data_IF_139259614022
#
_entry.id   IF_139259614022
#
_cell.length_a   1.000
_cell.length_b   1.000
_cell.length_c   1.000
_cell.angle_alpha   90.00
_cell.angle_beta   90.00
_cell.angle_gamma   90.00
#
_symmetry.space_group_name_H-M   'P 1'
#
loop_
_entity.id
_entity.type
_entity.pdbx_description
1 polymer ?
#
# COMPACT_ATOMS: atom_id res chain seq x y z
N UNK A 1 -14.08 -24.25 -13.55
CA UNK A 1 -12.96 -23.33 -14.29
C UNK A 1 -14.28 -22.32 -15.74
N UNK A 2 -14.29 -21.94 -14.97
CA UNK A 2 -15.20 -20.37 -15.98
C UNK A 2 -14.28 -19.88 -17.44
N UNK A 3 -14.28 -19.81 -18.33
CA UNK A 3 -13.91 -19.47 -19.95
C UNK A 3 -14.20 -17.50 -19.35
N UNK A 4 -12.90 -17.05 -19.44
CA UNK A 4 -12.91 -15.63 -19.55
C UNK A 4 -13.63 -15.20 -20.85
N UNK A 5 -15.00 -14.32 -20.57
CA UNK A 5 -15.17 -13.58 -22.10
C UNK A 5 -14.01 -12.72 -22.48
N UNK A 6 -14.24 -12.05 -23.41
CA UNK A 6 -13.29 -11.18 -24.44
C UNK A 6 -13.34 -9.83 -23.56
N UNK A 7 -14.43 -9.37 -22.92
CA UNK A 7 -14.61 -8.27 -22.12
C UNK A 7 -13.73 -8.69 -21.02
N UNK A 8 -14.07 -9.78 -20.41
CA UNK A 8 -13.01 -10.05 -18.95
C UNK A 8 -11.52 -9.97 -18.60
N UNK A 9 -11.40 -10.36 -20.27
CA UNK A 9 -9.65 -10.00 -20.67
C UNK A 9 -9.38 -9.03 -20.76
N UNK A 10 -10.16 -8.12 -21.67
CA UNK A 10 -9.93 -6.34 -21.49
C UNK A 10 -10.13 -6.00 -20.15
N UNK A 11 -10.98 -6.31 -19.19
CA UNK A 11 -10.94 -5.37 -17.52
C UNK A 11 -9.63 -5.84 -17.07
N UNK A 12 -9.30 -7.26 -17.62
CA UNK A 12 -7.98 -8.04 -16.62
C UNK A 12 -7.15 -6.71 -17.18
N UNK A 13 -6.80 -6.65 -18.41
CA UNK A 13 -5.40 -6.22 -18.76
C UNK A 13 -5.39 -4.46 -18.24
N UNK A 14 -6.89 -4.11 -18.19
CA UNK A 14 -6.76 -2.51 -17.93
C UNK A 14 -6.37 -2.07 -16.64
N UNK A 15 -7.11 -3.27 -15.83
CA UNK A 15 -6.91 -3.13 -14.18
C UNK A 15 -5.09 -3.39 -14.54
N UNK A 16 -4.34 -4.58 -14.68
CA UNK A 16 -3.23 -4.25 -14.77
C UNK A 16 -2.40 -3.23 -14.88
N UNK A 17 -2.70 -2.59 -16.10
CA UNK A 17 -2.18 -1.36 -16.43
C UNK A 17 -2.51 -0.38 -15.34
N UNK A 18 -3.47 -0.07 -14.63
CA UNK A 18 -3.79 0.95 -13.91
C UNK A 18 -2.83 0.62 -12.47
N UNK A 19 -3.16 -0.61 -12.26
CA UNK A 19 -1.68 -0.70 -11.11
C UNK A 19 -0.53 -0.79 -11.44
N UNK A 20 0.39 -0.85 -12.61
CA UNK A 20 1.20 -0.56 -13.13
C UNK A 20 1.78 0.91 -13.56
N UNK A 21 0.79 1.62 -13.50
CA UNK A 21 0.69 3.40 -13.44
C UNK A 21 0.72 3.41 -11.78
N UNK A 22 0.15 2.70 -11.00
CA UNK A 22 -0.27 3.00 -9.83
C UNK A 22 1.48 2.60 -9.03
N UNK A 23 2.01 1.23 -9.04
CA UNK A 23 3.41 0.97 -8.90
C UNK A 23 4.47 1.91 -9.47
N UNK A 24 4.39 2.64 -10.59
CA UNK A 24 5.73 3.00 -10.88
C UNK A 24 5.47 4.62 -9.92
N UNK A 25 4.22 5.13 -9.67
CA UNK A 25 4.19 6.23 -9.28
C UNK A 25 4.60 5.90 -7.20
N UNK A 26 4.71 4.70 -7.07
CA UNK A 26 5.17 4.64 -5.70
C UNK A 26 6.94 4.02 -5.58
N UNK A 27 7.06 4.60 -6.33
CA UNK A 27 8.66 4.24 -6.50
C UNK A 27 9.42 5.87 -6.64
N UNK A 28 10.46 6.45 -5.55
CA UNK A 28 10.95 7.43 -5.65
C UNK A 28 11.30 7.91 -7.25
N UNK A 29 11.69 7.19 -8.76
CA UNK A 29 11.81 8.00 -9.72
C UNK A 29 10.75 8.04 -10.66
N UNK A 30 9.28 7.44 -10.54
CA UNK A 30 8.10 7.53 -10.74
C UNK A 30 6.97 8.36 -9.69
N UNK A 31 7.08 8.59 -8.97
CA UNK A 31 6.40 9.41 -8.02
C UNK A 31 6.24 11.06 -8.37
N UNK A 32 4.59 10.90 -8.26
CA UNK A 32 4.50 12.21 -8.74
C UNK A 32 4.94 13.62 -7.72
N UNK A 33 5.07 14.18 -8.30
CA UNK A 33 4.96 15.80 -7.25
C UNK A 33 3.81 15.40 -6.11
N UNK A 34 4.49 16.01 -5.08
CA UNK A 34 3.76 15.43 -3.82
C UNK A 34 2.05 16.26 -3.78
N UNK A 35 1.93 17.34 -4.55
CA UNK A 35 0.65 18.12 -4.24
C UNK A 35 -0.40 17.47 -5.31
N UNK A 36 -0.37 16.21 -6.06
CA UNK A 36 -0.92 15.54 -7.22
C UNK A 36 -0.99 14.51 -6.82
N UNK A 37 0.68 13.70 -5.60
CA UNK A 37 0.57 12.01 -5.17
C UNK A 37 -0.44 11.54 -4.56
N UNK A 38 -0.98 10.36 -4.90
CA UNK A 38 -1.99 9.87 -4.21
C UNK A 38 -1.24 8.46 -2.97
N UNK A 39 -0.18 8.45 -3.71
CA UNK A 39 0.88 7.59 -2.30
C UNK A 39 2.18 8.40 -2.07
N UNK A 40 1.57 9.35 -0.82
CA UNK A 40 2.56 10.39 0.01
C UNK A 40 3.72 9.67 0.40
N UNK A 41 3.68 8.21 0.46
CA UNK A 41 4.84 7.31 1.36
C UNK A 41 6.00 6.58 -0.07
N UNK A 42 6.14 7.20 -1.22
CA UNK A 42 6.76 6.91 -2.31
C UNK A 42 7.65 7.20 -2.50
N UNK A 43 8.37 8.60 -1.80
CA UNK A 43 9.47 8.86 -1.85
C UNK A 43 9.90 9.09 -0.45
N UNK A 44 11.79 8.98 0.23
CA UNK A 44 11.88 9.33 1.43
C UNK A 44 11.47 10.52 2.04
N UNK A 45 11.31 11.01 3.10
CA UNK A 45 10.60 11.88 3.56
C UNK A 45 11.73 12.94 4.30
N UNK A 46 11.89 14.10 3.78
CA UNK A 46 12.95 14.71 4.22
C UNK A 46 12.19 15.61 5.21
N UNK A 47 12.05 16.24 6.60
CA UNK A 47 10.96 17.00 7.01
C UNK A 47 9.45 16.94 7.06
N UNK A 48 8.84 16.05 7.04
CA UNK A 48 7.59 15.91 7.12
C UNK A 48 6.79 15.88 8.30
N UNK A 49 5.38 16.45 7.74
CA UNK A 49 4.95 16.63 9.03
C UNK A 49 4.89 16.26 10.20
N UNK A 50 5.08 17.14 11.55
CA UNK A 50 5.54 16.87 12.91
C UNK A 50 4.30 16.32 13.32
N UNK A 51 3.12 15.95 13.08
CA UNK A 51 1.97 15.84 13.53
C UNK A 51 1.81 14.29 13.23
N UNK A 52 1.85 14.16 11.88
CA UNK A 52 1.60 12.43 10.94
C UNK A 52 2.73 12.03 10.01
N UNK A 53 4.03 12.72 9.56
CA UNK A 53 4.93 12.06 8.80
C UNK A 53 5.11 12.52 7.72
N UNK A 54 4.14 12.70 6.90
CA UNK A 54 3.42 12.70 5.55
C UNK A 54 3.99 14.15 5.09
N UNK A 55 4.87 14.24 3.48
CA UNK A 55 4.97 15.10 3.27
C UNK A 55 3.81 16.23 3.08
N UNK A 56 4.00 17.34 2.39
CA UNK A 56 3.42 18.33 1.14
C UNK A 56 2.34 19.24 2.18
N UNK A 57 2.11 18.75 3.19
CA UNK A 57 1.23 19.62 4.43
C UNK A 57 2.39 19.85 5.55
N UNK A 58 1.77 20.89 6.42
CA UNK A 58 1.95 21.00 7.91
C UNK A 58 0.49 21.36 8.48
N UNK A 59 0.71 20.63 9.81
CA UNK A 59 -0.73 20.87 11.03
C UNK A 59 0.73 21.40 12.18
N UNK A 60 0.18 22.65 12.85
CA UNK A 60 1.01 23.37 13.63
C UNK A 60 0.76 22.13 15.04
N UNK A 61 -0.59 21.49 15.64
CA UNK A 61 -0.54 20.21 16.69
C UNK A 61 -1.03 19.31 16.22
N UNK A 62 -1.53 18.45 16.93
CA UNK A 62 -2.25 17.44 16.83
C UNK A 62 -3.87 17.64 17.17
N UNK A 63 -4.20 18.85 17.97
CA UNK A 63 -5.65 19.41 17.89
C UNK A 63 -5.91 20.29 17.08
N UNK A 64 -5.17 20.87 15.95
CA UNK A 64 -5.70 21.34 14.68
C UNK A 64 -5.09 20.79 13.32
N UNK A 65 -5.48 19.06 13.35
CA UNK A 65 -4.92 18.34 12.68
C UNK A 65 -5.98 18.12 11.20
N UNK A 66 -6.09 19.50 10.82
CA UNK A 66 -7.46 19.16 9.53
C UNK A 66 -6.14 18.77 7.99
N UNK A 67 -5.25 19.69 7.94
CA UNK A 67 -4.20 19.08 6.59
C UNK A 67 -4.16 17.67 6.91
N UNK A 68 -3.47 17.04 8.34
CA UNK A 68 -2.93 15.96 8.65
C UNK A 68 -4.36 14.96 8.24
N UNK A 69 -5.46 15.58 8.66
CA UNK A 69 -6.50 13.76 8.51
C UNK A 69 -7.11 14.36 6.91
N UNK A 70 -7.05 15.00 5.70
CA UNK A 70 -6.70 15.28 4.60
C UNK A 70 -5.82 14.37 3.76
N UNK A 71 -4.72 14.87 4.16
CA UNK A 71 -3.11 13.40 3.63
C UNK A 71 -3.26 12.20 3.96
N UNK A 72 -4.35 11.57 5.35
CA UNK A 72 -4.16 10.86 5.73
C UNK A 72 -5.52 9.55 5.06
N UNK A 73 -6.48 10.74 4.87
CA UNK A 73 -7.78 10.22 3.87
C UNK A 73 -7.62 10.23 2.43
N UNK A 74 -6.17 10.68 1.90
CA UNK A 74 -6.46 10.69 0.62
C UNK A 74 -5.28 9.35 0.92
N UNK A 75 -4.45 9.10 1.88
CA UNK A 75 -3.51 7.93 1.43
C UNK A 75 -4.19 6.65 1.78
N UNK A 76 -5.20 6.48 2.65
CA UNK A 76 -6.20 5.59 2.79
C UNK A 76 -6.93 5.20 1.43
N UNK A 77 -7.87 6.45 0.53
CA UNK A 77 -8.21 6.17 -0.09
C UNK A 77 -7.89 5.84 -1.83
N UNK A 78 -5.89 6.06 -1.86
CA UNK A 78 -5.16 5.20 -2.59
C UNK A 78 -5.32 3.81 -2.84
N UNK A 79 -5.39 3.35 -1.27
CA UNK A 79 -5.08 2.11 -0.71
C UNK A 79 -6.43 1.45 -1.61
N UNK A 80 -7.07 2.03 -0.83
CA UNK A 80 -9.12 1.02 -1.28
C UNK A 80 -9.53 1.28 -2.69
N UNK A 81 -8.49 2.30 -3.90
CA UNK A 81 -8.57 1.93 -5.22
C UNK A 81 -7.78 0.60 -5.72
N UNK A 82 -6.03 0.52 -4.50
CA UNK A 82 -5.83 -0.66 -5.04
C UNK A 82 -6.06 -1.87 -4.44
N UNK A 83 -6.66 -2.08 -3.73
CA UNK A 83 -7.76 -2.93 -3.25
C UNK A 83 -8.53 -3.63 -4.28
N UNK A 84 -9.44 -2.52 -4.58
CA UNK A 84 -10.83 -3.51 -5.21
C UNK A 84 -10.13 -3.70 -6.88
N UNK A 85 -8.77 -3.56 -6.95
CA UNK A 85 -7.98 -3.66 -8.13
C UNK A 85 -8.00 -5.02 -7.85
N UNK A 86 -6.87 -4.74 -6.84
CA UNK A 86 -5.77 -6.81 -6.41
C UNK A 86 -7.30 -7.59 -5.70
N UNK A 87 -8.09 -7.28 -5.28
CA UNK A 87 -9.68 -8.38 -4.92
C UNK A 87 -9.99 -8.72 -6.70
N UNK A 88 -9.97 -7.64 -7.65
CA UNK A 88 -10.72 -8.05 -8.89
C UNK A 88 -9.64 -8.78 -10.24
N UNK A 89 -8.28 -8.55 -9.69
CA UNK A 89 -7.26 -9.53 -10.19
C UNK A 89 -7.02 -10.49 -10.02
N UNK A 90 -7.60 -11.02 -8.19
CA UNK A 90 -6.95 -12.21 -7.61
C UNK A 90 -7.88 -13.35 -8.08
N UNK A 91 -9.10 -12.88 -8.37
CA UNK A 91 -10.44 -13.66 -8.57
C UNK A 91 -10.51 -13.87 -10.36
N UNK A 92 -9.69 -12.83 -11.07
CA UNK A 92 -10.28 -13.04 -12.74
C UNK A 92 -8.95 -13.09 -13.55
N UNK A 93 -8.13 -13.23 -12.94
CA UNK A 93 -6.12 -13.52 -13.40
C UNK A 93 -5.59 -14.47 -12.36
N UNK A 94 -5.42 -15.77 -13.25
CA UNK A 94 -5.11 -16.93 -12.48
C UNK A 94 -3.35 -16.74 -12.61
N UNK A 95 -2.56 -16.37 -13.41
CA UNK A 95 -1.65 -15.29 -13.12
C UNK A 95 -1.34 -14.41 -12.32
N UNK A 96 -1.58 -13.90 -11.64
CA UNK A 96 -2.01 -13.12 -10.76
C UNK A 96 -2.43 -13.63 -9.51
N UNK A 97 -3.08 -14.46 -9.32
CA UNK A 97 -3.41 -15.42 -8.05
C UNK A 97 -2.31 -16.01 -8.05
N UNK A 98 -1.52 -16.55 -8.65
CA UNK A 98 -0.69 -17.42 -8.97
C UNK A 98 1.05 -16.49 -7.73
N UNK A 99 1.06 -15.67 -8.85
CA UNK A 99 1.57 -14.16 -8.41
C UNK A 99 1.28 -13.81 -6.69
N UNK A 100 0.31 -13.63 -6.41
CA UNK A 100 0.12 -13.58 -5.19
C UNK A 100 0.59 -14.56 -3.88
N UNK A 101 -0.07 -15.58 -4.55
CA UNK A 101 0.34 -16.81 -3.53
C UNK A 101 1.90 -17.12 -3.16
N UNK A 102 2.84 -16.83 -4.55
CA UNK A 102 3.98 -17.25 -4.80
C UNK A 102 5.08 -15.98 -3.61
N UNK A 103 4.16 -15.07 -3.65
CA UNK A 103 4.75 -13.50 -3.12
C UNK A 103 5.09 -13.97 -1.39
N UNK A 104 6.72 -13.76 -1.24
CA UNK A 104 7.18 -13.71 0.23
C UNK A 104 6.90 -12.85 0.85
N UNK A 105 6.60 -12.18 1.48
CA UNK A 105 6.31 -11.24 2.08
C UNK A 105 7.58 -11.28 3.53
N UNK A 106 8.31 -10.20 3.55
CA UNK A 106 9.74 -9.68 4.75
C UNK A 106 9.38 -8.78 5.53
N UNK A 107 9.33 -8.75 6.76
CA UNK A 107 9.53 -7.24 7.01
C UNK A 107 10.24 -6.10 6.92
N UNK A 108 11.30 -6.66 6.00
CA UNK A 108 12.43 -5.68 5.92
C UNK A 108 12.02 -4.97 4.68
N UNK A 109 11.19 -5.31 3.79
CA UNK A 109 10.44 -5.33 2.62
C UNK A 109 10.08 -3.82 2.83
N UNK A 110 9.22 -3.46 3.87
CA UNK A 110 9.10 -2.25 4.33
C UNK A 110 10.24 -0.51 3.98
N UNK A 111 11.15 -0.82 4.03
CA UNK A 111 11.89 -0.23 3.70
C UNK A 111 12.94 -0.25 2.05
N UNK A 112 12.34 -1.47 1.18
CA UNK A 112 12.94 -1.27 0.15
C UNK A 112 12.17 -0.22 -1.01
N UNK A 113 13.28 0.51 -1.21
CA UNK A 113 13.35 1.73 -2.11
C UNK A 113 13.90 1.14 -3.53
N UNK A 114 14.40 0.37 -3.75
CA UNK A 114 15.01 -0.52 -5.18
C UNK A 114 14.10 -0.27 -6.37
N UNK A 115 14.73 -0.05 -7.72
CA UNK A 115 14.04 -0.04 -8.93
C UNK A 115 13.18 -1.57 -8.92
N UNK A 116 12.31 -1.29 -9.71
CA UNK A 116 11.28 -2.27 -10.20
C UNK A 116 12.55 -3.86 -10.94
N UNK A 117 12.43 -4.83 -10.63
CA UNK A 117 13.15 -5.80 -10.54
C UNK A 117 12.54 -6.20 -11.91
N UNK A 118 13.12 -6.55 -13.02
CA UNK A 118 12.80 -7.31 -14.22
C UNK A 118 12.38 -8.54 -13.94
N UNK A 119 11.19 -9.10 -14.73
CA UNK A 119 10.15 -10.19 -14.17
C UNK A 119 8.79 -9.89 -14.81
N UNK A 120 8.52 -11.45 -14.41
CA UNK A 120 6.81 -11.32 -15.17
C UNK A 120 6.08 -9.87 -14.65
N UNK A 121 5.03 -9.45 -15.20
CA UNK A 121 4.60 -8.30 -14.79
C UNK A 121 4.05 -8.53 -13.51
N UNK A 122 2.82 -9.24 -13.19
CA UNK A 122 1.96 -9.41 -12.12
C UNK A 122 3.59 -9.87 -10.81
N UNK A 123 4.41 -10.75 -11.21
CA UNK A 123 4.99 -10.98 -9.98
C UNK A 123 5.78 -9.45 -9.78
N UNK A 124 6.12 -8.58 -10.61
CA UNK A 124 6.35 -7.30 -10.20
C UNK A 124 6.26 -6.09 -9.67
N UNK A 125 4.47 -6.23 -10.08
CA UNK A 125 3.67 -5.84 -9.42
C UNK A 125 2.94 -6.40 -7.82
N UNK A 126 3.00 -7.47 -7.67
CA UNK A 126 2.88 -8.27 -6.56
C UNK A 126 3.99 -7.64 -5.69
N UNK A 127 5.37 -8.13 -6.09
CA UNK A 127 6.39 -7.85 -4.83
C UNK A 127 5.91 -6.28 -4.75
N UNK A 128 5.69 -5.36 -5.47
CA UNK A 128 5.97 -3.81 -5.36
C UNK A 128 5.11 -3.18 -4.76
N UNK A 129 3.67 -3.20 -4.81
CA UNK A 129 2.19 -3.68 -3.92
C UNK A 129 2.41 -4.22 -2.59
N UNK A 130 3.56 -5.11 -2.27
CA UNK A 130 3.91 -5.79 -1.00
C UNK A 130 4.41 -4.42 0.07
N UNK A 131 5.38 -4.53 -0.47
CA UNK A 131 6.72 -3.89 0.03
C UNK A 131 6.12 -1.95 0.31
N UNK A 132 5.18 -1.68 -0.57
CA UNK A 132 4.54 -0.28 -0.45
C UNK A 132 3.60 -0.19 0.60
N UNK A 133 2.68 -1.42 1.04
CA UNK A 133 1.48 -1.91 1.81
C UNK A 133 2.32 -1.93 3.14
N UNK A 134 3.07 -2.74 3.28
CA UNK A 134 4.15 -2.82 4.21
C UNK A 134 4.46 -1.78 4.84
N UNK A 135 5.19 -0.22 4.11
CA UNK A 135 5.26 0.62 4.84
C UNK A 135 4.21 1.66 4.57
N UNK A 136 3.12 1.60 4.08
CA UNK A 136 2.15 2.30 4.69
C UNK A 136 1.59 1.87 6.52
N UNK A 137 1.25 0.31 6.28
CA UNK A 137 1.22 0.15 7.80
C UNK A 137 2.20 0.15 8.74
N UNK A 138 3.44 0.51 8.08
CA UNK A 138 4.74 0.50 8.84
C UNK A 138 4.01 2.24 9.61
N UNK A 139 3.95 2.56 8.87
CA UNK A 139 3.93 4.35 9.00
C UNK A 139 2.50 4.70 9.80
N UNK A 140 1.26 4.52 9.67
CA UNK A 140 0.26 4.15 10.43
C UNK A 140 0.29 3.81 11.67
N UNK A 141 1.25 2.54 12.24
CA UNK A 141 1.99 2.02 13.38
C UNK A 141 2.18 3.04 14.52
N UNK A 142 3.35 3.86 13.37
CA UNK A 142 4.16 4.50 13.97
C UNK A 142 3.69 5.98 14.25
N UNK A 143 2.03 5.64 14.06
CA UNK A 143 1.32 7.16 14.18
C UNK A 143 0.38 7.20 15.03
N UNK A 144 0.51 5.81 16.05
CA UNK A 144 -1.12 5.14 16.42
C UNK A 144 -2.29 6.15 16.83
N UNK A 145 -1.18 6.51 18.13
CA UNK A 145 -1.90 7.28 19.52
C UNK A 145 -1.89 8.74 18.54
N UNK A 146 -1.94 9.10 17.53
CA UNK A 146 -1.86 10.43 17.00
C UNK A 146 -3.12 10.19 16.18
N UNK A 147 -3.23 9.10 15.19
CA UNK A 147 -4.00 8.93 14.04
C UNK A 147 -5.50 8.87 14.96
N UNK A 148 -5.63 8.37 16.49
CA UNK A 148 -7.03 8.62 17.10
C UNK A 148 -7.46 9.74 17.22
N UNK A 149 -6.54 10.78 17.20
CA UNK A 149 -6.91 12.15 17.24
C UNK A 149 -7.40 12.62 16.11
N UNK A 150 -6.03 12.11 15.22
CA UNK A 150 -6.44 13.52 13.54
C UNK A 150 -7.39 12.60 12.70
N UNK A 151 -7.95 11.60 12.91
CA UNK A 151 -8.97 10.52 11.95
C UNK A 151 -10.30 10.43 13.00
N UNK A 152 -11.50 10.44 12.40
CA UNK A 152 -12.67 9.91 13.03
C UNK A 152 -12.90 8.23 12.74
N UNK A 153 -14.05 8.34 13.94
CA UNK A 153 -14.32 6.81 13.86
C UNK A 153 -14.77 6.13 12.07
N UNK A 154 -15.28 6.41 11.48
CA UNK A 154 -15.14 6.44 9.44
C UNK A 154 -14.08 6.19 9.34
N UNK A 155 -12.78 7.57 9.76
CA UNK A 155 -11.70 7.12 8.72
C UNK A 155 -11.25 5.97 9.41
N UNK A 156 -11.03 5.75 10.54
CA UNK A 156 -10.08 4.59 10.94
C UNK A 156 -10.53 3.23 10.52
N UNK A 157 -12.39 3.10 10.55
CA UNK A 157 -13.44 2.36 9.87
C UNK A 157 -12.65 1.74 8.74
N UNK A 158 -12.32 2.69 7.62
CA UNK A 158 -11.45 2.95 6.44
C UNK A 158 -10.33 2.30 6.14
N UNK A 159 -9.23 2.56 7.16
CA UNK A 159 -8.19 2.22 7.63
C UNK A 159 -8.39 0.83 7.68
N UNK A 160 -8.78 0.62 8.85
CA UNK A 160 -8.96 -0.81 9.28
C UNK A 160 -9.76 -2.03 8.34
N UNK A 161 -10.70 -1.64 7.22
CA UNK A 161 -10.99 -2.59 6.53
C UNK A 161 -10.04 -2.52 5.00
N UNK A 162 -9.20 -1.44 5.03
CA UNK A 162 -8.06 -1.76 3.85
C UNK A 162 -6.94 -2.54 4.22
N UNK A 163 -6.67 -2.46 5.36
CA UNK A 163 -5.94 -3.41 5.78
C UNK A 163 -6.27 -4.04 6.02
N UNK A 164 -6.96 -5.17 6.98
CA UNK A 164 -7.39 -6.05 6.77
C UNK A 164 -7.57 -7.22 5.05
N UNK A 165 -8.20 -6.26 4.43
CA UNK A 165 -8.11 -6.71 2.85
C UNK A 165 -7.08 -7.14 2.68
N UNK A 166 -6.23 -6.18 2.22
CA UNK A 166 -5.01 -6.35 1.84
C UNK A 166 -3.67 -7.04 2.57
N UNK A 167 -3.76 -7.11 3.95
CA UNK A 167 -3.01 -8.19 4.55
C UNK A 167 -3.70 -9.92 3.91
N UNK A 168 -4.70 -9.67 3.64
CA UNK A 168 -5.37 -10.66 3.05
C UNK A 168 -4.77 -11.35 2.06
N UNK A 169 -4.15 -10.25 1.14
CA UNK A 169 -3.91 -10.43 -0.40
C UNK A 169 -2.32 -10.48 -0.09
N UNK A 170 -1.55 -9.57 0.67
CA UNK A 170 -0.44 -9.51 0.52
C UNK A 170 0.59 -10.32 1.33
N UNK A 171 0.10 -10.32 2.46
CA UNK A 171 0.79 -11.27 3.89
C UNK A 171 0.14 -12.83 3.68
N UNK A 172 -0.52 -13.22 3.57
CA UNK A 172 -0.91 -14.44 3.70
C UNK A 172 -1.80 -14.92 5.00
N UNK A 173 -2.43 -13.87 5.03
CA UNK A 173 -2.51 -13.85 6.78
C UNK A 173 -2.20 -13.32 7.72
N UNK A 174 -1.12 -12.79 7.51
CA UNK A 174 0.13 -12.52 8.74
C UNK A 174 -0.26 -10.64 8.90
N UNK A 175 -0.05 -10.28 10.27
CA UNK A 175 -0.01 -8.94 10.14
C UNK A 175 1.66 -8.30 9.91
N UNK A 176 1.93 -7.40 10.03
CA UNK A 176 3.21 -6.63 10.21
C UNK A 176 3.85 -6.95 11.83
N UNK A 177 3.34 -7.52 12.66
CA UNK A 177 3.92 -7.45 13.89
C UNK A 177 4.63 -9.31 13.62
N UNK A 178 3.40 -9.82 13.28
CA UNK A 178 3.83 -11.64 12.84
C UNK A 178 5.22 -11.28 11.89
N UNK A 179 5.11 -10.63 11.27
CA UNK A 179 6.59 -10.71 10.17
C UNK A 179 7.73 -10.09 11.32
N UNK A 180 7.58 -9.15 11.88
CA UNK A 180 8.79 -8.42 12.31
C UNK A 180 9.37 -9.72 13.26
N UNK A 181 8.31 -10.48 14.49
CA UNK A 181 8.81 -11.21 14.91
C UNK A 181 9.46 -12.65 14.59
N UNK A 182 9.06 -12.60 13.37
CA UNK A 182 9.63 -13.99 12.46
C UNK A 182 10.87 -13.47 12.31
N UNK A 183 10.88 -11.95 11.69
CA UNK A 183 12.61 -11.73 11.50
C UNK A 183 13.61 -11.49 13.17
N UNK A 184 12.91 -11.13 14.23
CA UNK A 184 14.05 -11.20 15.16
C UNK A 184 14.51 -13.03 15.63
N UNK A 185 13.68 -13.92 15.29
CA UNK A 185 13.30 -15.13 15.39
C UNK A 185 14.65 -15.24 14.94
N UNK A 186 14.98 -15.72 13.48
CA UNK A 186 15.90 -15.34 12.33
C UNK A 186 17.48 -15.12 12.70
N UNK A 187 17.20 -13.80 13.50
CA UNK A 187 18.60 -13.64 13.60
C UNK A 187 19.29 -14.17 14.76
N UNK A 188 18.54 -15.17 15.96
CA UNK A 188 19.34 -15.79 16.32
C UNK A 188 20.06 -17.29 16.24
#
# INVERSE_FOLDING_TARGET
>A
MSSLTSTDADHVRQTLMKLSVAVREMTPAGAKQVSHAPNLLARPVYGGCRVCGLPGHQSADVQHPAACRVALLSLIGFWEVVADHVSFLYQYSERFQKAIQANEPTYAMRFDNRPLKGGDMEAVLVDRLTGNFLKFLAHVRGIRAKINVVLDEEGIGRYERVAKNLEGFFLGGLTLSNLYERSMAMEK
#
